data_IF_746815222171
#
_entry.id   IF_746815222171
#
_cell.length_a   1.000
_cell.length_b   1.000
_cell.length_c   1.000
_cell.angle_alpha   90.00
_cell.angle_beta   90.00
_cell.angle_gamma   90.00
#
_symmetry.space_group_name_H-M   'P 1'
#
loop_
_entity.id
_entity.type
_entity.pdbx_description
1 polymer ?
#
# COMPACT_ATOMS: atom_id res chain seq x y z
N UNK A 1 -15.87 -14.57 23.15
CA UNK A 1 -16.65 -15.84 22.90
C UNK A 1 -16.14 -17.17 22.16
N UNK A 2 -15.11 -15.87 21.33
CA UNK A 2 -14.37 -17.65 20.47
C UNK A 2 -12.43 -17.51 20.33
N UNK A 3 -11.98 -16.98 21.77
CA UNK A 3 -11.02 -16.87 21.32
C UNK A 3 -9.80 -15.91 20.55
N UNK A 4 -8.47 -16.57 20.18
CA UNK A 4 -7.59 -15.65 18.98
C UNK A 4 -8.20 -16.08 17.76
N UNK A 5 -8.58 -17.21 17.50
CA UNK A 5 -9.00 -17.87 16.42
C UNK A 5 -10.43 -18.06 15.93
N UNK A 6 -10.88 -17.30 15.22
CA UNK A 6 -12.87 -17.87 14.71
C UNK A 6 -13.07 -17.39 13.23
N UNK A 7 -13.61 -18.29 12.63
CA UNK A 7 -14.72 -18.74 11.70
C UNK A 7 -15.44 -18.29 11.17
N UNK A 8 -16.00 -17.54 9.90
CA UNK A 8 -17.38 -17.02 9.60
C UNK A 8 -16.99 -16.99 8.20
N UNK A 9 -18.70 -17.12 8.06
CA UNK A 9 -19.11 -17.20 6.62
C UNK A 9 -19.11 -15.92 5.93
N UNK A 10 -17.96 -15.17 4.86
CA UNK A 10 -18.18 -14.24 4.08
C UNK A 10 -18.30 -13.98 2.76
N UNK A 11 -19.48 -13.70 1.96
CA UNK A 11 -19.93 -14.16 0.53
C UNK A 11 -19.66 -15.66 0.59
N UNK A 12 -20.39 -16.18 1.03
CA UNK A 12 -20.51 -17.79 0.92
C UNK A 12 -19.49 -18.47 1.04
N UNK A 13 -17.91 -18.01 1.55
CA UNK A 13 -16.88 -18.51 1.66
C UNK A 13 -16.49 -18.27 3.17
N UNK A 14 -15.78 -19.62 3.73
CA UNK A 14 -15.36 -19.52 5.36
C UNK A 14 -14.18 -18.78 4.77
N UNK A 15 -13.78 -17.53 6.14
CA UNK A 15 -12.91 -17.32 6.44
C UNK A 15 -12.43 -17.42 7.86
N UNK A 16 -11.27 -17.91 8.59
CA UNK A 16 -10.64 -18.07 9.53
C UNK A 16 -9.59 -16.67 9.71
N UNK A 17 -9.98 -16.08 10.96
CA UNK A 17 -9.21 -14.87 11.58
C UNK A 17 -8.18 -15.21 12.87
N UNK A 18 -7.07 -15.35 12.82
CA UNK A 18 -6.35 -15.88 13.58
C UNK A 18 -6.19 -14.21 13.97
N UNK A 19 -5.80 -13.89 15.63
CA UNK A 19 -6.06 -12.64 16.10
C UNK A 19 -4.65 -12.25 16.59
N UNK A 20 -4.01 -11.58 17.33
CA UNK A 20 -3.35 -11.07 18.01
C UNK A 20 -1.65 -11.59 17.43
N UNK A 21 -0.47 -11.16 18.17
CA UNK A 21 0.59 -11.40 17.95
C UNK A 21 1.24 -12.68 17.02
N UNK A 22 0.74 -14.18 17.58
CA UNK A 22 0.46 -15.71 16.88
C UNK A 22 -0.18 -15.47 16.02
N UNK A 23 -1.46 -14.84 15.20
CA UNK A 23 -2.05 -14.56 14.25
C UNK A 23 -1.34 -14.38 12.76
N UNK A 24 -0.81 -13.25 13.28
CA UNK A 24 0.15 -12.11 12.54
C UNK A 24 1.10 -13.13 11.93
N UNK A 25 1.92 -14.33 13.13
CA UNK A 25 3.27 -14.62 12.37
C UNK A 25 2.75 -15.95 11.61
N UNK A 26 1.12 -16.94 11.82
CA UNK A 26 0.48 -17.85 11.06
C UNK A 26 0.01 -17.21 9.93
N UNK A 27 -0.03 -16.34 9.93
CA UNK A 27 -0.46 -15.33 8.35
C UNK A 27 0.17 -14.87 7.52
N UNK A 28 1.57 -14.59 7.97
CA UNK A 28 2.97 -13.79 7.60
C UNK A 28 3.70 -14.61 7.07
N UNK A 29 3.78 -15.41 8.32
CA UNK A 29 5.44 -16.08 8.17
C UNK A 29 5.09 -17.77 7.88
N UNK A 30 3.60 -18.59 7.97
CA UNK A 30 3.44 -19.50 8.53
C UNK A 30 3.06 -20.51 7.04
N UNK A 31 2.97 -20.29 5.76
CA UNK A 31 2.88 -21.16 4.79
C UNK A 31 4.48 -21.56 4.13
N UNK A 32 5.10 -22.45 4.26
CA UNK A 32 5.92 -23.08 3.55
C UNK A 32 4.93 -23.59 2.06
N UNK A 33 5.47 -22.16 1.30
CA UNK A 33 5.18 -22.37 -0.55
C UNK A 33 3.64 -22.35 -1.14
N UNK A 34 3.13 -23.50 -0.29
CA UNK A 34 2.54 -24.38 -1.07
C UNK A 34 0.76 -24.13 -0.80
N UNK A 35 0.12 -23.94 0.08
CA UNK A 35 -1.50 -23.80 0.55
C UNK A 35 -1.97 -22.28 0.80
N UNK A 36 -1.24 -22.00 1.51
CA UNK A 36 -2.01 -20.26 2.11
C UNK A 36 -1.71 -19.07 1.01
N UNK A 37 -0.74 -19.75 -0.20
CA UNK A 37 -0.42 -18.64 -1.46
C UNK A 37 -1.44 -18.92 -2.91
N UNK A 38 -2.25 -20.00 -2.77
CA UNK A 38 -3.09 -20.26 -3.89
C UNK A 38 -4.33 -19.74 -3.91
N UNK A 39 -5.07 -19.61 -2.58
CA UNK A 39 -6.22 -19.10 -2.67
C UNK A 39 -6.29 -17.10 -2.36
N UNK A 40 -5.33 -16.86 -2.06
CA UNK A 40 -5.16 -15.20 -1.49
C UNK A 40 -4.81 -14.45 -2.98
N UNK A 41 -3.89 -15.02 -3.88
CA UNK A 41 -3.38 -14.54 -4.92
C UNK A 41 -4.82 -14.70 -5.67
N UNK A 42 -5.68 -15.61 -6.19
CA UNK A 42 -6.93 -15.37 -6.51
C UNK A 42 -7.89 -14.35 -6.31
N UNK A 43 -8.11 -14.34 -5.26
CA UNK A 43 -8.58 -13.34 -4.53
C UNK A 43 -8.25 -11.99 -5.22
N UNK A 44 -7.28 -11.96 -4.54
CA UNK A 44 -6.70 -10.55 -5.25
C UNK A 44 -6.72 -9.96 -6.82
N UNK A 45 -5.95 -10.93 -7.25
CA UNK A 45 -6.20 -10.97 -8.71
C UNK A 45 -7.75 -10.40 -9.92
N UNK A 46 -8.80 -11.45 -8.93
CA UNK A 46 -10.50 -10.41 -9.83
C UNK A 46 -10.51 -9.21 -9.27
N UNK A 47 -9.65 -8.73 -8.75
CA UNK A 47 -10.48 -7.71 -7.69
C UNK A 47 -8.53 -6.44 -8.60
N UNK A 48 -7.93 -6.33 -8.94
CA UNK A 48 -6.68 -5.82 -9.51
C UNK A 48 -6.46 -6.18 -10.99
N UNK A 49 -6.36 -7.45 -11.50
CA UNK A 49 -6.33 -7.74 -12.71
C UNK A 49 -6.51 -6.23 -13.70
N UNK A 50 -7.92 -6.43 -13.70
CA UNK A 50 -9.17 -5.25 -14.75
C UNK A 50 -8.84 -3.83 -14.62
N UNK A 51 -7.86 -3.70 -13.20
CA UNK A 51 -7.49 -1.85 -12.72
C UNK A 51 -5.70 -2.18 -13.40
N UNK A 52 -5.12 -3.08 -13.08
CA UNK A 52 -3.80 -3.07 -13.31
C UNK A 52 -3.35 -3.65 -15.12
N UNK A 53 -4.15 -4.42 -15.48
CA UNK A 53 -4.01 -5.03 -16.72
C UNK A 53 -2.83 -6.27 -16.36
N UNK A 54 -2.98 -7.17 -17.58
CA UNK A 54 -2.34 -8.64 -17.38
C UNK A 54 -0.98 -7.94 -16.93
N UNK A 55 -0.35 -8.93 -16.39
CA UNK A 55 1.40 -9.61 -16.80
C UNK A 55 2.16 -8.48 -15.54
N UNK A 56 1.41 -8.49 -14.32
CA UNK A 56 1.49 -7.47 -13.38
C UNK A 56 1.06 -7.98 -12.26
N UNK A 57 1.57 -7.31 -10.98
CA UNK A 57 1.12 -7.38 -9.80
C UNK A 57 0.63 -9.20 -9.57
N UNK A 58 -0.82 -9.68 -9.33
CA UNK A 58 -1.08 -11.07 -9.26
C UNK A 58 -1.64 -11.78 -10.37
N UNK A 59 -1.19 -10.95 -11.80
CA UNK A 59 -1.53 -11.94 -12.95
C UNK A 59 0.29 -12.16 -13.30
N UNK A 60 1.31 -12.55 -12.42
CA UNK A 60 2.47 -13.36 -12.54
C UNK A 60 2.76 -14.06 -11.38
N UNK A 61 3.38 -15.13 -11.73
CA UNK A 61 4.41 -15.84 -10.67
C UNK A 61 4.73 -14.96 -9.35
N UNK A 62 4.87 -15.73 -8.43
CA UNK A 62 5.87 -15.22 -6.69
C UNK A 62 7.11 -14.64 -7.31
N UNK A 63 7.67 -15.79 -7.67
CA UNK A 63 8.76 -15.18 -8.14
C UNK A 63 9.05 -13.56 -8.85
N UNK A 64 8.35 -13.65 -10.17
CA UNK A 64 9.02 -12.70 -10.92
C UNK A 64 8.18 -11.22 -10.00
N UNK A 65 6.58 -11.50 -9.22
CA UNK A 65 6.29 -10.50 -8.49
C UNK A 65 7.37 -10.12 -7.40
N UNK A 66 8.02 -10.99 -6.41
CA UNK A 66 9.12 -10.26 -5.85
C UNK A 66 10.29 -9.78 -6.58
N UNK A 67 10.11 -10.32 -8.10
CA UNK A 67 11.36 -9.14 -8.95
C UNK A 67 10.45 -7.93 -9.18
N UNK A 68 9.55 -7.75 -9.43
CA UNK A 68 9.10 -6.80 -9.52
C UNK A 68 9.11 -5.75 -8.57
N UNK A 69 8.96 -6.40 -7.30
CA UNK A 69 9.01 -5.38 -5.66
C UNK A 69 10.31 -4.44 -5.80
N UNK A 70 11.45 -5.79 -5.91
CA UNK A 70 12.75 -5.23 -6.26
C UNK A 70 12.80 -4.21 -6.86
N UNK A 71 12.47 -3.58 -7.97
CA UNK A 71 12.75 -2.35 -8.94
C UNK A 71 11.94 -1.35 -8.32
N UNK A 72 10.61 -1.73 -7.86
CA UNK A 72 10.06 -0.89 -7.32
C UNK A 72 10.74 0.07 -5.83
N UNK A 73 11.29 -1.05 -5.18
CA UNK A 73 12.47 -0.49 -4.10
C UNK A 73 13.57 0.33 -4.29
N UNK A 74 13.99 0.60 -5.41
CA UNK A 74 14.90 0.95 -5.92
C UNK A 74 14.74 2.36 -6.64
N UNK A 75 13.63 2.86 -6.17
CA UNK A 75 12.99 4.05 -6.62
C UNK A 75 12.39 4.78 -4.93
N UNK A 76 12.58 4.20 -3.91
CA UNK A 76 11.54 4.12 -2.78
C UNK A 76 13.21 4.08 -1.93
N UNK A 77 14.30 5.24 -2.13
CA UNK A 77 15.47 5.50 -1.22
C UNK A 77 15.17 6.56 -0.78
N UNK A 78 15.99 6.93 0.40
CA UNK A 78 15.99 8.44 1.09
C UNK A 78 16.73 9.16 0.45
N UNK A 79 17.54 8.92 -0.80
CA UNK A 79 17.70 9.97 -1.49
C UNK A 79 16.85 10.57 -2.56
N UNK A 80 16.50 9.45 -3.34
CA UNK A 80 15.25 10.05 -3.76
C UNK A 80 14.20 10.71 -2.78
N UNK A 81 13.50 10.25 -1.88
CA UNK A 81 12.79 11.01 -1.14
C UNK A 81 12.92 12.36 -0.81
N UNK A 82 14.12 12.25 -0.55
CA UNK A 82 14.62 14.35 -0.67
C UNK A 82 14.11 15.05 -1.96
N UNK A 83 13.90 14.58 -3.08
CA UNK A 83 13.84 14.86 -4.29
C UNK A 83 12.03 14.56 -4.65
N UNK A 84 11.67 13.78 -4.30
CA UNK A 84 10.67 13.78 -4.21
C UNK A 84 9.31 15.09 -3.53
N UNK A 85 10.08 15.39 -1.74
CA UNK A 85 9.69 15.66 -1.18
C UNK A 85 9.04 17.17 -2.12
N UNK A 86 10.53 17.74 -2.49
CA UNK A 86 10.27 19.14 -3.35
C UNK A 86 9.08 19.30 -4.08
N UNK A 87 9.29 17.82 -4.92
CA UNK A 87 8.25 17.51 -5.87
C UNK A 87 6.95 17.52 -5.37
N UNK A 88 6.53 17.20 -4.35
CA UNK A 88 5.25 17.44 -3.92
C UNK A 88 4.74 18.09 -3.55
N UNK A 89 5.97 18.96 -2.71
CA UNK A 89 5.39 20.68 -2.30
C UNK A 89 4.85 21.63 -3.47
N UNK A 90 5.64 21.15 -4.29
CA UNK A 90 5.55 21.91 -5.58
C UNK A 90 4.12 22.05 -6.34
N UNK A 91 3.90 20.44 -6.38
CA UNK A 91 2.62 20.23 -7.11
C UNK A 91 1.62 20.53 -6.28
N UNK A 92 1.65 20.19 -4.95
CA UNK A 92 0.69 21.14 -3.84
C UNK A 92 0.62 22.04 -4.35
N UNK A 93 1.29 23.16 -3.76
CA UNK A 93 1.71 24.51 -4.34
C UNK A 93 0.49 25.24 -5.46
N UNK A 94 0.96 24.66 -6.98
CA UNK A 94 0.40 24.62 -8.13
C UNK A 94 -0.86 24.27 -8.15
N UNK A 95 -1.89 23.63 -7.22
CA UNK A 95 -3.17 22.70 -7.30
C UNK A 95 -3.57 23.66 -6.24
N UNK A 96 -3.27 24.29 -5.51
CA UNK A 96 -3.88 25.56 -4.26
C UNK A 96 -4.03 26.54 -5.52
N UNK A 97 -3.07 26.83 -6.49
CA UNK A 97 -3.47 28.12 -7.54
C UNK A 97 -4.53 27.72 -8.22
N UNK A 98 -4.41 26.33 -9.07
CA UNK A 98 -5.28 26.33 -10.07
C UNK A 98 -6.71 26.03 -10.00
N UNK A 99 -7.19 25.69 -8.50
CA UNK A 99 -7.97 25.68 -8.06
C UNK A 99 -8.86 26.65 -7.25
N UNK A 100 -9.88 27.54 -7.60
CA UNK A 100 -10.15 28.71 -7.18
C UNK A 100 -10.85 28.39 -6.21
N UNK A 101 -11.84 27.02 -5.92
CA UNK A 101 -12.68 26.69 -5.09
C UNK A 101 -12.24 26.20 -3.38
N UNK A 102 -10.98 26.03 -3.75
CA UNK A 102 -9.76 25.80 -2.65
C UNK A 102 -9.15 27.09 -1.79
N UNK A 103 -8.97 28.01 -2.33
CA UNK A 103 -7.90 29.19 -2.02
C UNK A 103 -8.36 29.33 -0.41
N UNK A 104 -9.77 29.55 -0.27
CA UNK A 104 -10.08 29.69 1.61
C UNK A 104 -9.27 28.57 2.66
N UNK A 105 -9.11 27.45 2.63
CA UNK A 105 -8.89 26.58 2.96
C UNK A 105 -7.01 26.90 3.61
N UNK A 106 -6.49 27.67 2.54
CA UNK A 106 -5.05 28.01 2.88
C UNK A 106 -4.60 28.79 4.07
N UNK A 107 -5.76 29.73 4.48
CA UNK A 107 -4.90 31.05 4.99
C UNK A 107 -4.56 29.94 6.76
N UNK A 108 -4.68 29.30 7.11
CA UNK A 108 -4.39 28.81 8.21
C UNK A 108 -2.81 27.94 8.67
N UNK A 109 -2.05 28.06 7.40
CA UNK A 109 -1.14 27.23 6.93
C UNK A 109 0.04 27.67 7.41
N UNK A 110 0.45 28.22 8.48
CA UNK A 110 1.41 28.86 9.03
C UNK A 110 2.52 27.69 9.23
N UNK A 111 2.25 26.74 9.66
CA UNK A 111 2.70 25.61 9.78
C UNK A 111 4.32 24.99 8.62
N UNK A 112 2.96 25.02 7.45
CA UNK A 112 3.69 24.46 6.48
C UNK A 112 4.95 25.01 6.19
N UNK A 113 5.51 26.54 6.02
CA UNK A 113 6.44 26.91 5.75
C UNK A 113 7.88 26.58 6.84
N UNK A 114 7.81 25.78 8.19
CA UNK A 114 8.54 25.78 8.51
C UNK A 114 9.56 24.16 8.51
N UNK A 115 8.92 23.35 7.76
CA UNK A 115 9.74 22.14 7.04
C UNK A 115 10.68 22.61 5.72
N UNK A 116 9.99 24.17 5.53
CA UNK A 116 11.48 24.27 4.67
C UNK A 116 12.74 24.67 4.86
N UNK A 117 12.84 25.00 6.51
CA UNK A 117 14.17 25.28 6.34
C UNK A 117 15.08 23.81 7.21
N UNK A 118 14.37 22.73 7.65
CA UNK A 118 14.71 21.48 7.89
C UNK A 118 15.37 20.67 7.08
N UNK A 119 15.54 21.20 5.74
CA UNK A 119 15.72 20.95 4.51
C UNK A 119 16.87 21.58 3.71
N UNK A 120 17.77 22.97 4.08
CA UNK A 120 18.80 23.23 3.84
C UNK A 120 19.74 23.41 4.92
#
# INVERSE_FOLDING_TARGET
QYGDVLTFVLFGRHVTVALGSQGGKSTTSGAEEGEAFDELPFKFYLITTPVFSKDVVYDIPNHIFMEQKKFIKVSLTTNNFRKYADMIVKEAEAFWTATPRLRFIRQDSIHWRRWRILLS
#
